data_IF_160324702205
#
_entry.id   IF_160324702205
#
_cell.length_a   1.000
_cell.length_b   1.000
_cell.length_c   1.000
_cell.angle_alpha   90.00
_cell.angle_beta   90.00
_cell.angle_gamma   90.00
#
_symmetry.space_group_name_H-M   'P 1'
#
loop_
_entity.id
_entity.type
_entity.pdbx_description
1 polymer ?
#
# COMPACT_ATOMS: atom_id res chain seq x y z
N UNK A 1 -24.10 -14.56 7.41
CA UNK A 1 -23.30 -15.34 8.55
C UNK A 1 -23.56 -13.52 9.48
N UNK A 2 -24.23 -14.19 10.51
CA UNK A 2 -24.61 -13.36 11.82
C UNK A 2 -22.88 -12.98 12.56
N UNK A 3 -23.72 -11.28 12.23
CA UNK A 3 -21.98 -11.08 12.72
C UNK A 3 -21.60 -11.33 14.34
N UNK A 4 -22.81 -11.34 15.07
CA UNK A 4 -22.40 -11.93 16.61
C UNK A 4 -22.33 -13.19 16.72
N UNK A 5 -22.61 -14.18 16.08
CA UNK A 5 -22.59 -15.87 16.53
C UNK A 5 -21.19 -15.83 15.73
N UNK A 6 -20.79 -15.72 14.33
CA UNK A 6 -20.12 -16.58 13.85
C UNK A 6 -18.63 -15.23 13.21
N UNK A 7 -18.23 -14.15 13.92
CA UNK A 7 -17.71 -13.34 13.45
C UNK A 7 -16.00 -13.50 13.13
N UNK A 8 -15.50 -14.77 13.48
CA UNK A 8 -14.47 -15.22 12.90
C UNK A 8 -14.74 -15.88 11.61
N UNK A 9 -15.65 -16.57 11.14
CA UNK A 9 -15.94 -16.97 9.58
C UNK A 9 -16.48 -15.39 8.88
N UNK A 10 -17.29 -14.44 9.35
CA UNK A 10 -17.66 -13.27 8.86
C UNK A 10 -16.11 -12.82 8.74
N UNK A 11 -15.01 -12.23 9.16
CA UNK A 11 -13.79 -11.84 9.37
C UNK A 11 -12.99 -12.23 8.48
N UNK A 12 -12.81 -13.80 8.25
CA UNK A 12 -12.00 -14.64 7.44
C UNK A 12 -12.68 -14.40 5.93
N UNK A 13 -13.80 -14.46 6.17
CA UNK A 13 -14.52 -14.53 4.54
C UNK A 13 -14.38 -13.25 4.00
N UNK A 14 -14.76 -12.00 5.00
CA UNK A 14 -13.89 -10.89 4.26
C UNK A 14 -12.52 -10.19 4.10
N UNK A 15 -11.52 -10.87 4.55
CA UNK A 15 -10.31 -11.07 4.35
C UNK A 15 -9.77 -11.58 3.24
N UNK A 16 -10.28 -12.91 2.79
CA UNK A 16 -11.09 -13.45 1.71
C UNK A 16 -10.94 -13.00 0.63
N UNK A 17 -12.28 -12.61 0.51
CA UNK A 17 -12.91 -11.71 -0.40
C UNK A 17 -12.29 -10.48 -1.04
N UNK A 18 -11.71 -10.03 0.05
CA UNK A 18 -10.81 -8.51 0.16
C UNK A 18 -9.19 -8.91 -0.61
N UNK A 19 -8.71 -9.75 -0.06
CA UNK A 19 -7.20 -10.50 -0.33
C UNK A 19 -7.37 -10.84 -1.81
N UNK A 20 -8.51 -11.37 -2.10
CA UNK A 20 -8.54 -11.89 -3.45
C UNK A 20 -9.26 -10.56 -4.51
N UNK A 21 -10.14 -9.92 -4.07
CA UNK A 21 -10.59 -9.05 -4.94
C UNK A 21 -8.80 -7.98 -5.25
N UNK A 22 -8.33 -7.91 -3.99
CA UNK A 22 -7.22 -6.74 -4.23
C UNK A 22 -5.89 -7.44 -4.84
N UNK A 23 -6.01 -9.00 -5.13
CA UNK A 23 -5.04 -9.87 -5.88
C UNK A 23 -5.59 -9.73 -7.29
N UNK A 24 -6.44 -10.08 -7.75
CA UNK A 24 -7.31 -9.71 -8.50
C UNK A 24 -7.03 -8.50 -9.62
N UNK A 25 -7.37 -7.35 -8.70
CA UNK A 25 -7.19 -5.95 -9.10
C UNK A 25 -5.38 -6.34 -9.68
N UNK A 26 -4.44 -5.99 -8.90
CA UNK A 26 -2.98 -6.36 -8.83
C UNK A 26 -2.63 -6.95 -10.03
N UNK A 27 -3.16 -8.11 -10.46
CA UNK A 27 -3.16 -8.84 -11.59
C UNK A 27 -3.38 -8.08 -12.48
N UNK A 28 -3.55 -6.88 -12.98
CA UNK A 28 -3.83 -5.96 -13.72
C UNK A 28 -2.92 -4.64 -13.53
N UNK A 29 -3.15 -4.26 -12.69
CA UNK A 29 -2.93 -2.82 -11.91
C UNK A 29 -0.99 -3.03 -11.66
N UNK A 30 -0.73 -3.64 -11.29
CA UNK A 30 0.76 -3.74 -10.74
C UNK A 30 1.74 -3.53 -11.23
N UNK A 31 1.30 -3.44 -12.89
CA UNK A 31 2.41 -3.30 -13.96
C UNK A 31 2.58 -1.69 -13.62
N UNK A 32 1.50 -0.74 -13.58
CA UNK A 32 1.55 0.84 -13.39
C UNK A 32 1.87 1.29 -12.39
N UNK A 33 1.50 0.55 -11.15
CA UNK A 33 2.42 0.62 -9.69
C UNK A 33 3.50 0.96 -9.58
N UNK A 34 4.24 -0.44 -10.13
CA UNK A 34 5.43 -1.27 -10.46
C UNK A 34 6.22 0.78 -11.12
N UNK A 35 5.91 1.12 -12.46
CA UNK A 35 6.24 2.13 -13.30
C UNK A 35 6.30 3.51 -12.28
N UNK A 36 5.13 3.49 -11.79
CA UNK A 36 5.01 4.63 -10.83
C UNK A 36 6.31 4.90 -10.12
N UNK A 37 6.20 3.83 -9.08
CA UNK A 37 6.98 3.91 -7.88
C UNK A 37 8.72 4.17 -8.23
N UNK A 38 9.31 3.46 -9.64
CA UNK A 38 10.47 3.45 -10.77
C UNK A 38 10.40 4.76 -10.94
N UNK A 39 9.11 5.29 -11.76
CA UNK A 39 9.64 7.06 -12.13
C UNK A 39 9.48 8.04 -10.74
N UNK A 40 8.89 7.78 -9.38
CA UNK A 40 8.91 8.03 -8.34
C UNK A 40 10.38 8.90 -7.67
N UNK A 41 11.13 7.48 -7.97
CA UNK A 41 12.25 7.00 -7.35
C UNK A 41 13.58 7.60 -8.62
N UNK A 42 13.38 7.78 -9.74
CA UNK A 42 14.27 8.19 -10.59
C UNK A 42 14.20 9.96 -10.73
N UNK A 43 15.27 10.25 -9.75
CA UNK A 43 15.79 11.36 -9.48
C UNK A 43 16.63 12.19 -10.75
N UNK A 44 16.73 11.55 -11.43
CA UNK A 44 17.85 12.32 -12.66
C UNK A 44 16.88 13.55 -12.75
N UNK A 45 17.76 14.87 -13.20
CA UNK A 45 17.64 15.78 -13.71
C UNK A 45 17.27 15.83 -14.88
N UNK A 46 18.82 15.52 -15.73
CA UNK A 46 18.31 16.28 -17.37
C UNK A 46 17.91 14.57 -18.20
N UNK A 47 17.64 14.38 -19.16
CA UNK A 47 17.94 13.30 -20.14
C UNK A 47 18.82 12.70 -20.40
N UNK A 48 19.75 12.70 -20.24
CA UNK A 48 21.15 11.31 -19.95
C UNK A 48 20.91 11.02 -18.55
N UNK A 49 20.50 11.93 -17.75
CA UNK A 49 20.71 11.45 -15.78
C UNK A 49 19.05 11.09 -15.85
N UNK A 50 18.33 10.92 -16.34
CA UNK A 50 17.12 9.83 -16.11
C UNK A 50 17.01 8.19 -16.65
N UNK A 51 16.85 7.63 -15.79
CA UNK A 51 16.56 5.99 -15.56
C UNK A 51 15.80 5.96 -16.48
N UNK A 52 14.68 6.76 -16.72
CA UNK A 52 13.17 6.33 -17.52
C UNK A 52 12.45 8.14 -18.33
N UNK A 53 12.41 7.78 -19.25
CA UNK A 53 11.39 9.27 -19.93
C UNK A 53 10.45 8.87 -19.55
N UNK A 54 9.74 7.88 -18.72
CA UNK A 54 8.42 8.23 -19.19
C UNK A 54 7.15 6.44 -18.75
N UNK A 55 5.98 6.38 -18.19
CA UNK A 55 5.28 5.49 -18.16
C UNK A 55 6.33 4.28 -19.79
N UNK A 56 5.80 4.09 -20.27
CA UNK A 56 6.11 3.67 -21.56
C UNK A 56 7.32 2.84 -21.59
N UNK A 57 8.13 3.87 -21.16
CA UNK A 57 9.70 4.11 -21.70
C UNK A 57 10.11 2.62 -20.52
N UNK A 58 9.50 3.09 -19.11
CA UNK A 58 10.07 2.37 -18.11
C UNK A 58 9.30 0.72 -18.35
N UNK A 59 8.04 0.49 -18.57
CA UNK A 59 7.69 -0.65 -18.85
C UNK A 59 8.30 -1.68 -19.79
N UNK A 60 8.67 -0.55 -21.12
CA UNK A 60 9.19 -1.51 -22.42
C UNK A 60 10.34 -1.66 -21.61
N UNK A 61 11.37 -1.24 -21.07
CA UNK A 61 12.40 -1.56 -20.67
C UNK A 61 12.58 -2.62 -19.41
N UNK A 62 11.84 -2.61 -18.84
CA UNK A 62 11.94 -3.66 -17.65
C UNK A 62 11.24 -4.96 -18.20
N UNK A 63 9.99 -4.64 -19.19
CA UNK A 63 10.36 -5.58 -20.28
C UNK A 63 10.89 -6.49 -20.56
N UNK A 64 11.69 -5.51 -21.25
CA UNK A 64 12.90 -6.18 -22.30
C UNK A 64 14.03 -7.08 -21.25
N UNK A 65 14.21 -6.41 -20.55
CA UNK A 65 15.46 -6.50 -19.09
C UNK A 65 15.11 -7.99 -18.42
N UNK A 66 14.11 -7.74 -18.12
CA UNK A 66 13.84 -9.13 -16.80
C UNK A 66 12.16 -9.81 -17.37
N UNK A 67 11.66 -9.19 -18.13
CA UNK A 67 10.40 -9.83 -18.74
C UNK A 67 9.18 -9.29 -17.61
N UNK A 68 8.40 -10.47 -18.25
CA UNK A 68 7.14 -10.16 -16.97
C UNK A 68 7.20 -10.16 -15.71
N UNK A 69 8.12 -11.31 -15.37
CA UNK A 69 8.56 -11.54 -13.79
C UNK A 69 9.33 -10.33 -13.22
N UNK A 70 9.77 -9.63 -13.56
CA UNK A 70 10.13 -8.12 -13.45
C UNK A 70 9.69 -7.38 -13.18
N UNK A 71 8.33 -7.30 -13.86
CA UNK A 71 7.01 -6.34 -13.85
C UNK A 71 6.32 -6.64 -12.45
N UNK A 72 6.19 -7.91 -11.69
CA UNK A 72 5.81 -8.17 -10.84
C UNK A 72 6.45 -8.77 -9.76
N UNK A 73 7.78 -8.21 -9.35
CA UNK A 73 8.86 -8.19 -8.62
C UNK A 73 8.19 -7.75 -6.94
N UNK A 74 7.60 -8.17 -5.92
CA UNK A 74 7.09 -7.58 -4.71
C UNK A 74 5.53 -8.37 -4.83
N UNK A 75 4.74 -8.83 -5.77
CA UNK A 75 3.46 -9.31 -5.82
C UNK A 75 2.83 -9.71 -4.67
N UNK A 76 3.64 -10.71 -4.15
CA UNK A 76 3.09 -11.75 -3.01
C UNK A 76 3.52 -10.80 -1.61
N UNK A 77 4.31 -10.26 -1.80
CA UNK A 77 4.58 -9.13 0.03
C UNK A 77 3.35 -8.08 -0.43
N UNK A 78 2.93 -7.93 -1.66
CA UNK A 78 2.06 -6.78 -1.72
C UNK A 78 0.63 -7.75 -1.51
N UNK A 79 0.16 -8.70 -1.81
CA UNK A 79 -1.03 -9.07 -1.30
C UNK A 79 -1.11 -9.35 -0.07
N UNK A 80 -0.22 -9.47 0.52
CA UNK A 80 0.25 -9.66 2.41
C UNK A 80 -0.45 -8.48 2.95
N UNK A 81 0.23 -7.61 2.10
CA UNK A 81 0.21 -6.30 3.01
C UNK A 81 -1.40 -5.55 3.17
N UNK A 82 -2.01 -6.03 1.54
CA UNK A 82 -3.39 -6.06 1.56
C UNK A 82 -4.31 -6.58 2.69
N UNK A 83 -4.15 -7.29 2.75
CA UNK A 83 -5.13 -8.27 3.64
C UNK A 83 -4.59 -8.32 5.32
N UNK A 84 -3.39 -7.84 5.39
CA UNK A 84 -2.98 -6.93 6.96
C UNK A 84 -3.44 -5.96 7.45
N UNK A 85 -3.57 -5.08 6.39
CA UNK A 85 -3.97 -3.68 6.39
C UNK A 85 -5.81 -3.99 6.29
N UNK A 86 -6.53 -4.49 5.75
CA UNK A 86 -8.20 -4.55 5.72
C UNK A 86 -7.98 -5.31 6.61
N UNK A 87 -7.28 -6.44 7.78
CA UNK A 87 -7.81 -7.11 8.74
C UNK A 87 -7.02 -6.07 9.90
N UNK A 88 -6.44 -4.96 10.13
CA UNK A 88 -5.91 -4.22 10.98
C UNK A 88 -7.14 -2.61 10.69
N UNK A 89 -7.75 -2.57 9.71
CA UNK A 89 -8.54 -1.19 9.11
C UNK A 89 -10.14 -2.22 9.73
N UNK A 90 -10.47 -3.03 9.77
CA UNK A 90 -11.87 -3.77 10.34
C UNK A 90 -11.58 -3.53 11.58
N UNK A 91 -10.53 -4.50 12.32
CA UNK A 91 -10.40 -4.94 13.39
C UNK A 91 -10.17 -3.29 14.35
N UNK A 92 -9.56 -2.33 13.66
CA UNK A 92 -9.71 -1.49 14.74
C UNK A 92 -10.84 -0.14 14.36
N UNK A 93 -11.86 -0.49 13.40
CA UNK A 93 -12.90 0.17 12.79
C UNK A 93 -14.07 -0.05 13.88
N UNK A 94 -14.08 -1.45 13.47
CA UNK A 94 -15.09 -2.18 14.57
C UNK A 94 -14.70 -1.98 16.19
N UNK A 95 -13.84 -2.10 16.80
CA UNK A 95 -13.94 -2.04 17.60
C UNK A 95 -13.91 -0.53 18.38
N UNK A 96 -13.85 0.80 17.58
CA UNK A 96 -13.62 2.25 17.49
C UNK A 96 -15.23 2.43 17.69
N UNK A 97 -16.03 1.83 16.53
CA UNK A 97 -17.43 1.77 16.78
C UNK A 97 -18.14 1.36 17.49
N UNK A 98 -17.49 0.09 18.39
CA UNK A 98 -18.05 -0.30 19.39
C UNK A 98 -18.30 0.10 20.94
N UNK A 99 -16.92 1.40 21.01
CA UNK A 99 -17.00 2.06 21.81
C UNK A 99 -17.60 3.45 21.66
N UNK A 100 -18.23 3.66 20.50
CA UNK A 100 -18.76 4.90 20.59
C UNK A 100 -20.50 4.85 21.14
N UNK A 101 -21.14 5.73 21.77
CA UNK A 101 -22.28 5.70 22.71
C UNK A 101 -23.55 5.42 21.85
N UNK A 102 -23.46 6.32 20.95
CA UNK A 102 -24.43 6.85 19.82
C UNK A 102 -23.78 6.22 18.50
N UNK A 103 -24.10 5.54 17.67
CA UNK A 103 -23.30 5.25 16.33
C UNK A 103 -23.94 5.88 15.17
N UNK A 104 -25.09 6.02 15.61
CA UNK A 104 -26.44 6.81 14.90
C UNK A 104 -26.46 8.25 14.85
N UNK A 105 -25.98 9.02 15.92
CA UNK A 105 -26.23 10.41 16.49
C UNK A 105 -24.62 11.17 16.10
N UNK A 106 -23.99 10.09 15.88
CA UNK A 106 -22.38 10.76 15.83
C UNK A 106 -22.58 11.88 14.39
N UNK A 107 -21.43 13.12 14.88
CA UNK A 107 -21.42 14.35 14.08
C UNK A 107 -20.34 13.45 12.74
N UNK A 108 -20.64 13.71 10.95
CA UNK A 108 -19.61 13.20 10.36
C UNK A 108 -18.41 13.82 10.51
N UNK A 109 -18.15 14.57 11.36
CA UNK A 109 -16.59 15.18 11.17
C UNK A 109 -16.10 14.09 12.71
N UNK A 110 -16.50 13.57 13.55
CA UNK A 110 -16.34 12.49 14.50
C UNK A 110 -15.71 11.44 13.79
N UNK A 111 -16.94 10.58 13.27
CA UNK A 111 -16.60 9.90 11.99
C UNK A 111 -15.86 9.47 11.17
N UNK A 112 -15.80 10.78 10.14
CA UNK A 112 -14.52 10.92 9.78
C UNK A 112 -13.03 10.79 10.55
N UNK A 113 -12.64 11.66 11.47
CA UNK A 113 -12.05 11.77 12.62
C UNK A 113 -11.48 10.01 12.94
N UNK A 114 -12.33 9.40 13.55
CA UNK A 114 -12.36 8.01 13.77
C UNK A 114 -11.58 7.27 12.41
N UNK A 115 -12.61 7.74 11.53
CA UNK A 115 -12.08 6.82 10.10
C UNK A 115 -10.24 6.65 9.61
N UNK A 116 -10.19 8.52 9.97
CA UNK A 116 -8.74 8.74 9.42
C UNK A 116 -7.61 8.00 10.91
N UNK A 117 -7.74 7.96 12.07
CA UNK A 117 -7.19 7.69 12.94
C UNK A 117 -7.10 5.75 12.58
N UNK A 118 -7.84 4.90 12.34
CA UNK A 118 -8.34 3.70 11.62
C UNK A 118 -7.12 3.21 10.84
N UNK A 119 -7.71 4.13 9.19
CA UNK A 119 -6.98 4.22 7.89
C UNK A 119 -5.33 4.58 8.74
N UNK A 120 -4.77 5.29 9.74
CA UNK A 120 -3.70 5.48 9.93
C UNK A 120 -3.12 4.56 11.07
N UNK A 121 -3.65 4.15 11.40
CA UNK A 121 -2.80 3.32 12.53
C UNK A 121 -3.18 1.50 11.74
N UNK A 122 -4.12 1.23 10.90
CA UNK A 122 -3.73 0.36 9.88
C UNK A 122 -3.30 0.68 8.50
N UNK A 123 -2.45 1.71 8.30
CA UNK A 123 -1.75 1.83 7.44
C UNK A 123 -0.02 1.88 7.97
N UNK A 124 0.22 2.07 9.11
CA UNK A 124 1.23 2.02 10.00
C UNK A 124 1.27 0.22 10.21
N UNK A 125 0.61 -0.17 10.67
CA UNK A 125 0.76 -2.29 10.48
C UNK A 125 1.36 -2.86 10.03
N UNK A 126 0.59 -1.87 8.21
CA UNK A 126 0.84 -2.62 6.97
C UNK A 126 2.36 -1.72 6.46
N UNK A 127 2.89 -1.02 6.83
CA UNK A 127 3.56 -0.45 6.39
C UNK A 127 5.19 -1.22 6.16
N UNK A 128 5.35 -2.08 6.79
CA UNK A 128 6.70 -2.77 6.69
C UNK A 128 6.44 -3.29 5.32
N UNK A 129 4.77 -4.14 4.56
CA UNK A 129 4.94 -4.67 3.62
C UNK A 129 5.44 -3.81 2.66
N UNK A 130 4.62 -2.57 2.78
CA UNK A 130 4.92 -2.06 1.25
C UNK A 130 6.46 -1.39 1.74
N UNK A 131 7.16 -1.38 2.61
CA UNK A 131 8.53 -1.02 2.20
C UNK A 131 8.99 -2.08 1.38
N UNK A 132 9.29 -3.11 2.23
CA UNK A 132 9.44 -4.51 1.37
C UNK A 132 9.36 -4.46 0.06
N UNK A 133 8.06 -4.27 -0.47
CA UNK A 133 7.32 -3.99 -1.58
C UNK A 133 7.83 -3.25 -2.62
N UNK A 134 7.94 -2.06 -2.39
CA UNK A 134 8.53 -0.67 -2.69
C UNK A 134 10.42 -1.19 -3.16
N UNK A 135 11.25 -1.62 -1.92
CA UNK A 135 12.37 -1.94 -2.17
C UNK A 135 12.26 -3.63 -3.47
N UNK A 136 11.42 -4.16 -3.05
CA UNK A 136 11.61 -5.05 -4.22
C UNK A 136 11.78 -5.08 -5.84
N UNK A 137 10.59 -3.99 -5.87
CA UNK A 137 10.38 -3.17 -7.36
C UNK A 137 11.36 -2.35 -7.61
N UNK A 138 12.34 -2.48 -6.95
CA UNK A 138 13.48 -1.33 -7.31
C UNK A 138 14.75 -2.41 -7.73
N UNK A 139 14.60 -3.37 -7.59
CA UNK A 139 15.60 -4.24 -8.01
C UNK A 139 15.48 -4.85 -9.37
N UNK A 140 14.46 -4.61 -10.41
CA UNK A 140 13.79 -4.83 -11.43
C UNK A 140 15.09 -4.40 -12.43
N UNK A 141 15.44 -4.71 -13.37
CA UNK A 141 16.17 -3.41 -14.30
C UNK A 141 17.79 -3.84 -13.95
N UNK A 142 18.05 -4.24 -13.16
CA UNK A 142 19.35 -4.08 -12.36
C UNK A 142 20.11 -5.26 -12.82
N UNK A 143 21.25 -5.22 -13.03
CA UNK A 143 22.33 -6.32 -13.33
C UNK A 143 22.53 -7.18 -12.47
N UNK A 144 22.07 -8.30 -13.07
CA UNK A 144 22.71 -9.88 -11.98
C UNK A 144 23.67 -9.94 -10.84
N UNK A 145 24.60 -8.88 -10.89
CA UNK A 145 25.94 -8.57 -10.19
C UNK A 145 25.40 -7.38 -8.92
N UNK A 146 24.23 -6.57 -9.55
CA UNK A 146 23.83 -5.44 -8.98
C UNK A 146 22.50 -5.29 -8.09
N UNK A 147 21.56 -6.97 -7.96
CA UNK A 147 21.07 -7.46 -7.18
C UNK A 147 20.91 -7.59 -5.88
N UNK A 148 20.38 -6.73 -5.26
CA UNK A 148 20.83 -6.87 -3.33
C UNK A 148 19.87 -7.77 -2.74
N UNK A 149 18.51 -7.93 -3.53
CA UNK A 149 17.42 -8.66 -3.17
C UNK A 149 17.10 -9.74 -3.82
N UNK A 150 17.73 -10.93 -3.32
CA UNK A 150 17.16 -12.42 -4.09
C UNK A 150 15.38 -12.82 -4.14
N UNK A 151 15.04 -12.79 -2.41
CA UNK A 151 13.64 -12.86 -2.17
C UNK A 151 13.58 -12.27 -1.14
N UNK A 152 12.01 -12.13 -1.30
CA UNK A 152 10.81 -11.07 -0.52
C UNK A 152 11.65 -11.37 1.24
N UNK A 153 11.66 -12.75 1.79
CA UNK A 153 12.26 -13.13 2.90
C UNK A 153 13.83 -12.57 3.28
N UNK A 154 14.40 -13.03 1.67
CA UNK A 154 16.06 -11.94 2.27
C UNK A 154 15.70 -10.90 2.11
N UNK A 155 14.93 -9.84 1.20
CA UNK A 155 14.95 -8.73 1.77
C UNK A 155 14.22 -7.94 2.92
N UNK A 156 13.50 -9.12 3.72
CA UNK A 156 13.24 -8.76 5.04
C UNK A 156 14.61 -8.53 6.22
N UNK A 157 15.09 -9.75 6.18
CA UNK A 157 16.49 -10.40 6.85
C UNK A 157 17.54 -8.91 6.61
N UNK A 158 18.07 -8.66 5.42
CA UNK A 158 18.50 -7.72 5.07
C UNK A 158 18.49 -6.59 5.60
N UNK A 159 17.15 -5.95 5.46
CA UNK A 159 16.78 -4.50 5.92
C UNK A 159 16.76 -4.55 7.19
N UNK A 160 16.18 -5.71 8.24
CA UNK A 160 16.46 -5.95 9.42
C UNK A 160 17.79 -6.01 9.98
N UNK A 161 19.19 -6.13 9.63
CA UNK A 161 20.09 -6.50 10.22
C UNK A 161 20.70 -5.25 9.04
N UNK A 162 21.05 -4.92 8.43
CA UNK A 162 21.34 -3.50 7.86
C UNK A 162 21.20 -2.12 8.07
N UNK A 163 19.65 -2.24 8.03
CA UNK A 163 19.61 -0.68 8.14
C UNK A 163 18.62 -0.64 9.90
N UNK A 164 18.38 -1.34 10.20
CA UNK A 164 17.13 -1.79 11.35
C UNK A 164 16.16 -2.15 11.19
N UNK A 165 15.37 -2.01 12.27
CA UNK A 165 13.88 -1.75 12.64
C UNK A 165 13.13 -0.95 12.33
N UNK A 166 13.93 0.40 12.43
CA UNK A 166 13.33 1.22 12.22
C UNK A 166 13.35 1.83 10.22
N UNK A 167 14.14 0.69 9.84
CA UNK A 167 13.60 1.64 8.33
C UNK A 167 12.73 1.13 7.34
N UNK A 168 11.98 -0.05 8.72
CA UNK A 168 10.54 -0.11 7.86
C UNK A 168 9.61 1.04 7.81
N UNK A 169 9.55 1.93 8.51
CA UNK A 169 9.19 2.93 8.62
C UNK A 169 9.00 4.62 8.19
N UNK A 170 10.72 4.44 7.31
CA UNK A 170 10.43 5.31 6.28
C UNK A 170 10.25 5.69 5.42
N UNK A 171 9.70 6.71 5.96
CA UNK A 171 8.46 7.60 5.17
C UNK A 171 7.11 7.30 5.91
N UNK A 172 6.79 6.47 6.34
CA UNK A 172 5.37 6.60 7.36
C UNK A 172 4.55 7.96 7.56
N UNK A 173 5.39 8.86 7.92
CA UNK A 173 4.74 9.88 8.71
C UNK A 173 4.59 10.78 7.40
N UNK A 174 5.00 10.44 5.83
CA UNK A 174 4.43 11.22 4.81
C UNK A 174 3.71 10.65 4.52
N UNK A 175 3.24 9.35 4.64
CA UNK A 175 2.06 8.43 4.03
C UNK A 175 0.65 9.15 4.28
N UNK A 176 1.31 8.39 6.18
CA UNK A 176 -0.28 9.55 6.73
C UNK A 176 -0.42 10.79 6.18
N UNK A 177 0.53 11.95 6.17
CA UNK A 177 0.34 12.79 5.45
C UNK A 177 -0.67 13.58 4.36
N UNK A 178 -0.01 12.07 3.36
CA UNK A 178 -0.86 11.86 1.91
C UNK A 178 -1.96 11.82 2.46
N UNK A 179 -2.09 10.49 2.95
CA UNK A 179 -3.61 9.92 2.72
C UNK A 179 -4.32 10.43 3.61
N UNK A 180 -4.33 11.54 4.73
CA UNK A 180 -5.16 12.29 5.18
C UNK A 180 -5.56 13.87 4.36
N UNK A 181 -4.34 14.05 3.72
CA UNK A 181 -4.76 15.23 2.62
C UNK A 181 -5.84 14.67 1.44
N UNK A 182 -5.13 13.68 0.70
CA UNK A 182 -6.01 12.96 0.11
C UNK A 182 -7.54 12.81 0.59
N UNK A 183 -7.48 12.52 1.73
CA UNK A 183 -9.39 11.90 2.23
C UNK A 183 -9.67 13.69 2.23
N UNK A 184 -9.37 14.90 2.80
CA UNK A 184 -9.60 16.39 3.10
C UNK A 184 -9.92 16.56 1.79
N UNK A 185 -9.15 16.28 0.79
CA UNK A 185 -9.88 16.75 -0.82
C UNK A 185 -11.18 15.94 -1.49
N UNK A 186 -11.32 14.89 -0.91
CA UNK A 186 -12.24 14.38 -1.60
C UNK A 186 -13.59 14.95 -0.15
N UNK A 187 -13.37 14.81 0.62
CA UNK A 187 -14.52 15.67 1.33
C UNK A 187 -14.82 17.02 1.20
N UNK A 188 -13.60 17.64 0.83
CA UNK A 188 -13.93 19.27 0.16
C UNK A 188 -14.89 19.29 -0.94
N UNK A 189 -14.61 18.34 -1.77
CA UNK A 189 -14.81 18.06 -3.30
C UNK A 189 -16.69 17.71 -3.29
N UNK A 190 -16.83 17.05 -2.55
CA UNK A 190 -18.42 16.60 -1.96
C UNK A 190 -19.29 17.27 -1.50
N UNK A 191 -18.64 18.62 -0.57
CA UNK A 191 -19.26 19.69 0.33
C UNK A 191 -19.55 20.57 -0.92
N UNK A 192 -18.45 21.17 -1.99
CA UNK A 192 -18.71 21.85 -2.72
C UNK A 192 -19.15 21.79 -4.04
N UNK A 193 -19.44 20.37 -3.98
CA UNK A 193 -20.64 19.91 -5.20
C UNK A 193 -22.13 20.12 -4.94
N UNK A 194 -22.19 19.93 -3.04
CA UNK A 194 -23.35 20.11 -2.53
C UNK A 194 -23.83 21.87 -2.67
N UNK A 195 -22.96 22.11 -2.38
CA UNK A 195 -23.64 23.82 -2.70
C UNK A 195 -23.08 24.67 -4.00
N UNK A 196 -23.15 23.87 -5.24
CA UNK A 196 -23.63 24.06 -6.63
C UNK A 196 -24.93 23.27 -6.22
#
# INVERSE_FOLDING_TARGET
VDKNTQFVRYFVGNLASGGMAGATSLCFVYPLDFARTRLAADVGKGSGEREFKGLGDCLGKIFKSDGIVGLYRGFGVSVQGIIIYRAAYFGFYDTARGMLPNPKTTPWYVSWAIAQVVTTVAGIVSYPFDTVRRRMMMQSGRAKTEIIYKSTVHCWATIAKQEGTGAFFKGAFSNVLRGTGGAFVLVLYDEIKKLL
#
